data_IF_570729200435
#
_entry.id   IF_570729200435
#
_cell.length_a   1.000
_cell.length_b   1.000
_cell.length_c   1.000
_cell.angle_alpha   90.00
_cell.angle_beta   90.00
_cell.angle_gamma   90.00
#
_symmetry.space_group_name_H-M   'P 1'
#
loop_
_entity.id
_entity.type
_entity.pdbx_description
1 polymer ?
#
# COMPACT_ATOMS: atom_id res chain seq x y z
N UNK A 1 24.97 -11.11 3.66
CA UNK A 1 25.67 -11.63 2.71
C UNK A 1 25.69 -10.85 1.08
N UNK A 2 25.25 -9.61 1.39
CA UNK A 2 24.52 -8.63 0.23
C UNK A 2 26.31 -8.10 -0.24
N UNK A 3 26.91 -7.87 1.12
CA UNK A 3 28.22 -6.79 0.82
C UNK A 3 29.80 -8.18 0.32
N UNK A 4 30.16 -7.95 -0.77
CA UNK A 4 30.98 -8.63 -1.22
C UNK A 4 31.78 -7.38 -2.50
N UNK A 5 32.35 -8.33 -2.99
CA UNK A 5 33.64 -7.30 -3.77
C UNK A 5 32.86 -7.16 -5.06
N UNK A 6 31.73 -7.24 -5.15
CA UNK A 6 30.88 -6.76 -6.50
C UNK A 6 30.00 -6.30 -5.71
N UNK A 7 29.42 -6.09 -4.66
CA UNK A 7 28.55 -5.53 -3.99
C UNK A 7 29.02 -4.60 -2.87
N UNK A 8 28.39 -3.27 -2.88
CA UNK A 8 28.22 -2.53 -1.88
C UNK A 8 27.26 -2.05 -1.05
N UNK A 9 27.06 -2.68 0.21
CA UNK A 9 25.86 -2.07 1.13
C UNK A 9 25.58 -1.01 1.66
N UNK A 10 25.35 0.21 1.80
CA UNK A 10 25.23 1.27 2.16
C UNK A 10 23.78 1.66 3.06
N UNK A 11 24.21 1.56 4.24
CA UNK A 11 22.92 1.81 5.10
C UNK A 11 22.72 3.49 5.35
N UNK A 12 21.46 3.76 4.61
CA UNK A 12 21.57 5.65 5.38
C UNK A 12 20.32 5.49 4.23
N UNK A 13 19.46 7.11 4.53
CA UNK A 13 18.52 7.61 3.47
C UNK A 13 19.08 7.82 2.33
N UNK A 14 19.28 7.67 0.94
CA UNK A 14 19.26 7.82 -0.28
C UNK A 14 18.77 9.01 -1.13
N UNK A 15 19.08 9.81 -1.28
CA UNK A 15 18.27 10.77 -2.30
C UNK A 15 19.30 11.10 -3.74
N UNK A 16 18.16 10.86 -4.61
CA UNK A 16 18.93 11.65 -6.01
C UNK A 16 19.46 13.31 -5.78
N UNK A 17 20.86 13.63 -6.26
CA UNK A 17 21.15 15.08 -6.31
C UNK A 17 21.09 15.55 -7.68
N UNK A 18 21.36 14.72 -8.10
CA UNK A 18 21.19 15.34 -9.87
C UNK A 18 21.46 14.06 -10.74
N UNK A 19 20.83 14.37 -12.18
CA UNK A 19 21.07 13.33 -13.23
C UNK A 19 21.38 14.06 -14.82
N UNK A 20 22.20 13.22 -15.40
CA UNK A 20 22.61 13.88 -17.04
C UNK A 20 22.24 12.40 -17.44
N UNK A 21 22.39 12.64 -19.19
CA UNK A 21 22.33 11.22 -19.72
C UNK A 21 23.39 10.28 -19.62
N UNK A 22 24.35 10.78 -18.79
CA UNK A 22 25.49 9.97 -18.56
C UNK A 22 25.56 9.12 -17.56
N UNK A 23 25.46 9.79 -16.35
CA UNK A 23 25.39 9.47 -14.74
C UNK A 23 24.74 10.52 -13.99
N UNK A 24 24.28 10.18 -12.65
CA UNK A 24 23.58 9.58 -11.74
C UNK A 24 23.93 9.93 -10.57
N UNK A 25 23.94 11.24 -9.55
CA UNK A 25 24.54 11.34 -8.30
C UNK A 25 23.59 11.18 -7.01
N UNK A 26 24.05 10.54 -6.73
CA UNK A 26 23.13 10.01 -5.44
C UNK A 26 23.43 10.52 -4.07
N UNK A 27 22.93 11.18 -3.10
CA UNK A 27 23.32 11.10 -1.50
C UNK A 27 23.22 10.60 -0.53
N UNK A 28 23.83 9.60 0.42
CA UNK A 28 23.97 8.73 1.00
C UNK A 28 24.83 9.41 2.46
N UNK A 29 23.71 10.91 3.54
CA UNK A 29 24.67 11.58 4.40
C UNK A 29 25.10 12.76 3.62
N UNK A 30 26.16 12.50 4.37
CA UNK A 30 27.12 13.60 3.94
C UNK A 30 28.06 13.25 2.77
N UNK A 31 27.96 11.73 1.65
CA UNK A 31 28.63 11.27 0.92
C UNK A 31 27.97 10.84 -0.63
N UNK A 32 28.42 11.18 -1.59
CA UNK A 32 27.79 11.40 -2.58
C UNK A 32 28.21 10.22 -3.37
N UNK A 33 27.88 10.08 -3.91
CA UNK A 33 28.27 8.61 -5.35
C UNK A 33 27.17 8.74 -6.60
N UNK A 34 28.54 8.56 -7.34
CA UNK A 34 28.36 8.66 -9.01
C UNK A 34 28.26 7.46 -9.62
N UNK A 35 26.89 7.14 -10.11
CA UNK A 35 26.73 5.90 -11.18
C UNK A 35 26.90 6.07 -12.34
N UNK A 36 26.78 5.66 -13.35
CA UNK A 36 26.03 5.32 -15.00
C UNK A 36 24.74 5.01 -14.85
N UNK A 37 24.44 4.11 -13.71
CA UNK A 37 22.32 3.47 -14.06
C UNK A 37 22.42 3.60 -12.38
N UNK A 38 20.93 3.99 -12.44
CA UNK A 38 20.17 4.04 -11.13
C UNK A 38 19.35 2.78 -11.55
N UNK A 39 18.99 2.34 -10.48
CA UNK A 39 18.47 1.12 -10.36
C UNK A 39 17.27 1.80 -9.00
N UNK A 40 15.89 2.28 -9.13
CA UNK A 40 14.80 2.54 -8.37
C UNK A 40 14.07 1.27 -7.59
N UNK A 41 14.01 1.31 -6.41
CA UNK A 41 13.69 -0.36 -5.60
C UNK A 41 12.60 0.73 -4.38
N UNK A 42 13.03 1.54 -4.52
CA UNK A 42 11.95 1.98 -2.95
C UNK A 42 10.49 1.57 -2.37
N UNK A 43 10.01 0.59 -3.53
CA UNK A 43 8.75 0.24 -2.76
C UNK A 43 7.81 1.12 -2.88
N UNK A 44 6.71 0.74 -1.92
CA UNK A 44 5.52 2.05 -2.03
C UNK A 44 4.99 1.89 -0.45
N UNK A 45 4.34 3.09 -0.18
CA UNK A 45 3.65 3.37 1.24
C UNK A 45 2.29 3.06 1.04
N UNK A 46 1.61 3.19 2.18
CA UNK A 46 0.06 2.73 2.69
C UNK A 46 -0.56 3.81 1.76
N UNK A 47 -1.89 4.17 1.32
CA UNK A 47 -2.47 5.45 1.27
C UNK A 47 -3.39 5.77 2.32
N UNK A 48 -2.79 6.63 2.83
CA UNK A 48 -3.91 7.27 3.66
C UNK A 48 -5.14 8.37 3.08
N UNK A 49 -6.14 7.70 3.11
CA UNK A 49 -7.43 8.53 2.13
C UNK A 49 -7.96 10.02 2.86
N UNK A 50 -7.85 11.07 2.18
CA UNK A 50 -8.49 11.81 3.09
C UNK A 50 -9.92 12.10 3.28
N UNK A 51 -10.47 10.94 4.26
CA UNK A 51 -11.12 10.73 4.94
C UNK A 51 -11.23 11.45 6.33
N UNK A 52 -12.06 12.69 6.58
CA UNK A 52 -12.27 12.84 8.22
C UNK A 52 -12.04 11.93 9.19
N UNK A 53 -11.16 12.29 10.17
CA UNK A 53 -10.89 11.11 11.00
C UNK A 53 -10.14 10.01 11.18
N UNK A 54 -9.70 10.14 9.78
CA UNK A 54 -8.74 8.73 9.17
C UNK A 54 -7.45 9.08 9.99
N UNK A 55 -6.90 10.27 9.66
CA UNK A 55 -5.63 10.65 10.04
C UNK A 55 -4.95 11.18 11.35
N UNK A 56 -3.97 10.36 12.08
CA UNK A 56 -3.54 10.58 13.14
C UNK A 56 -4.64 10.01 14.86
N UNK A 57 -5.55 8.87 14.28
CA UNK A 57 -6.60 8.68 15.02
C UNK A 57 -6.11 7.22 15.08
N UNK A 58 -5.70 6.62 16.63
CA UNK A 58 -5.20 5.62 17.48
C UNK A 58 -5.66 4.20 16.83
N UNK A 59 -7.13 4.56 16.57
CA UNK A 59 -8.20 3.14 15.84
C UNK A 59 -7.92 2.64 14.83
N UNK A 60 -7.08 3.29 14.15
CA UNK A 60 -6.95 3.21 12.73
C UNK A 60 -5.27 2.31 12.19
N UNK A 61 -5.70 1.36 12.23
CA UNK A 61 -4.18 0.69 11.46
C UNK A 61 -4.36 0.53 10.10
N UNK A 62 -2.94 0.50 10.06
CA UNK A 62 -2.11 -0.45 8.65
C UNK A 62 -1.78 -1.14 7.78
N UNK A 63 -1.71 -1.74 7.10
CA UNK A 63 -1.23 -2.86 6.53
C UNK A 63 0.26 -3.80 8.09
N UNK A 64 1.00 -2.43 7.53
CA UNK A 64 2.12 -2.50 8.58
C UNK A 64 2.04 -2.90 10.19
N UNK A 65 1.36 -1.89 10.35
CA UNK A 65 0.71 -2.06 11.70
C UNK A 65 -0.16 -2.63 12.43
N UNK A 66 -1.00 -3.67 11.26
CA UNK A 66 -1.77 -4.71 11.95
C UNK A 66 -0.81 -6.21 11.54
N UNK A 67 0.58 -6.09 10.79
CA UNK A 67 1.38 -7.27 10.75
C UNK A 67 2.50 -7.51 11.99
N UNK A 68 2.39 -6.15 12.40
CA UNK A 68 3.44 -6.07 13.84
C UNK A 68 2.57 -6.67 15.25
N UNK A 69 1.74 -6.23 15.20
CA UNK A 69 0.54 -6.31 16.47
C UNK A 69 0.67 -7.94 17.10
N UNK A 70 1.04 -8.10 18.21
CA UNK A 70 0.81 -8.81 19.56
C UNK A 70 -0.02 -9.46 19.43
N UNK A 71 -1.17 -8.31 19.77
CA UNK A 71 -2.09 -8.92 20.24
C UNK A 71 -3.52 -8.98 18.86
N UNK A 72 -4.70 -9.89 19.73
CA UNK A 72 -5.69 -9.85 18.33
C UNK A 72 -6.50 -8.81 19.05
N UNK A 73 -7.20 -7.85 18.14
CA UNK A 73 -8.34 -7.51 18.36
C UNK A 73 -9.38 -8.36 18.78
N UNK A 74 -10.36 -7.44 19.55
CA UNK A 74 -11.71 -7.51 19.85
C UNK A 74 -12.91 -7.76 18.51
N UNK A 75 -12.51 -6.73 17.85
CA UNK A 75 -13.39 -6.74 16.31
C UNK A 75 -12.79 -5.91 15.55
N UNK A 76 -12.44 -5.80 14.41
CA UNK A 76 -11.89 -4.92 13.41
C UNK A 76 -13.35 -5.39 11.93
N UNK A 77 -12.92 -3.75 11.60
CA UNK A 77 -13.20 -3.24 10.46
C UNK A 77 -11.98 -2.84 9.27
N UNK A 78 -12.37 -3.40 8.22
CA UNK A 78 -11.28 -3.37 7.12
C UNK A 78 -12.32 -2.37 6.28
N UNK A 79 -11.45 -1.24 5.65
CA UNK A 79 -11.86 -0.39 4.36
C UNK A 79 -10.79 -0.41 3.39
N UNK A 80 -11.43 -0.92 2.40
CA UNK A 80 -10.68 -1.79 1.44
C UNK A 80 -11.54 -3.02 0.91
N UNK A 81 -11.54 -3.36 -0.13
CA UNK A 81 -12.01 -5.04 -0.18
C UNK A 81 -11.10 -5.21 -1.20
N UNK A 82 -9.76 -4.26 -1.80
CA UNK A 82 -9.09 -4.80 -2.70
C UNK A 82 -8.05 -6.38 -1.91
N UNK A 83 -6.80 -7.03 -2.56
CA UNK A 83 -6.07 -7.96 -2.35
C UNK A 83 -5.29 -8.17 -0.88
N UNK A 84 -5.24 -6.93 -0.55
CA UNK A 84 -4.36 -6.39 0.99
C UNK A 84 -5.47 -6.38 1.58
N UNK A 85 -6.77 -6.01 2.09
CA UNK A 85 -7.86 -6.01 2.80
C UNK A 85 -8.75 -7.09 2.83
N UNK A 86 -8.44 -7.84 1.83
CA UNK A 86 -9.48 -9.59 1.48
C UNK A 86 -8.77 -10.30 2.20
N UNK A 87 -6.93 -10.29 2.33
CA UNK A 87 -5.92 -11.23 2.89
C UNK A 87 -5.80 -10.93 4.29
N UNK A 88 -6.04 -9.63 4.70
CA UNK A 88 -6.04 -9.40 6.30
C UNK A 88 -7.61 -10.10 6.79
N UNK A 89 -8.33 -9.77 6.03
CA UNK A 89 -9.75 -10.01 6.53
C UNK A 89 -10.13 -11.71 6.34
N UNK A 90 -9.68 -12.51 5.78
CA UNK A 90 -9.42 -13.74 5.74
C UNK A 90 -8.35 -13.89 7.15
N UNK A 91 -7.63 -13.13 7.22
CA UNK A 91 -6.58 -13.82 8.37
C UNK A 91 -7.12 -14.05 9.93
N UNK A 92 -7.93 -12.41 9.67
CA UNK A 92 -8.39 -11.91 11.00
C UNK A 92 -9.62 -13.15 11.29
N UNK A 93 -10.80 -13.18 10.56
CA UNK A 93 -11.87 -14.28 10.52
C UNK A 93 -11.51 -15.52 10.68
N UNK A 94 -10.31 -16.15 10.49
CA UNK A 94 -9.92 -17.52 10.43
C UNK A 94 -9.01 -17.67 12.39
N UNK A 95 -8.91 -16.15 12.72
CA UNK A 95 -8.63 -16.38 13.75
C UNK A 95 -9.54 -16.33 15.01
N UNK A 96 -10.62 -16.01 14.26
CA UNK A 96 -11.82 -16.24 15.51
C UNK A 96 -12.27 -14.30 15.92
N UNK A 97 -11.56 -13.31 15.02
CA UNK A 97 -11.97 -11.89 15.09
C UNK A 97 -13.25 -11.58 14.41
N UNK A 98 -13.88 -11.25 14.65
CA UNK A 98 -15.70 -10.79 14.18
C UNK A 98 -14.73 -9.56 13.35
N UNK A 99 -15.10 -9.70 11.67
CA UNK A 99 -14.55 -8.95 10.66
C UNK A 99 -15.87 -8.14 9.55
N UNK A 100 -15.75 -7.06 9.95
CA UNK A 100 -16.48 -6.24 8.73
C UNK A 100 -15.96 -5.75 7.44
N UNK A 101 -15.92 -5.99 6.37
CA UNK A 101 -15.24 -5.11 5.27
C UNK A 101 -16.54 -4.42 4.90
N UNK A 102 -15.68 -3.63 4.78
CA UNK A 102 -15.91 -1.83 3.64
C UNK A 102 -15.87 -1.96 2.66
N UNK A 103 -16.45 -1.88 1.17
CA UNK A 103 -15.86 -1.67 -0.11
C UNK A 103 -17.16 -0.59 -0.81
N UNK A 104 -15.92 0.71 -1.41
CA UNK A 104 -17.20 1.61 -1.95
C UNK A 104 -17.24 0.83 -3.01
N UNK A 105 -16.62 0.12 -4.08
CA UNK A 105 -17.01 -0.43 -5.35
C UNK A 105 -18.40 -1.64 -4.82
N UNK A 106 -19.00 -1.89 -6.02
CA UNK A 106 -20.06 -2.84 -6.30
C UNK A 106 -19.72 -4.34 -6.01
N UNK A 107 -18.40 -4.26 -6.17
CA UNK A 107 -17.52 -5.84 -5.89
C UNK A 107 -15.60 -5.76 -4.80
N UNK A 108 -15.94 -6.71 -3.90
CA UNK A 108 -14.20 -6.89 -3.79
C UNK A 108 -13.87 -7.19 -5.03
N UNK A 109 -12.21 -7.16 -4.92
CA UNK A 109 -10.68 -7.94 -6.01
C UNK A 109 -11.52 -7.64 -7.55
N UNK A 110 -12.01 -6.05 -7.13
CA UNK A 110 -12.07 -5.80 -8.86
C UNK A 110 -11.16 -6.06 -10.10
N UNK A 111 -10.19 -6.71 -9.29
CA UNK A 111 -9.39 -6.66 -10.74
C UNK A 111 -9.06 -8.40 -11.15
N UNK A 112 -9.94 -9.39 -10.33
CA UNK A 112 -10.14 -10.46 -10.37
C UNK A 112 -11.23 -11.02 -11.54
N UNK A 113 -11.11 -12.22 -12.13
CA UNK A 113 -12.35 -12.62 -12.52
C UNK A 113 -13.51 -12.72 -11.61
N UNK A 114 -14.74 -12.18 -12.31
CA UNK A 114 -15.75 -11.89 -11.13
C UNK A 114 -16.82 -13.25 -11.08
N UNK A 115 -16.28 -14.90 -11.68
CA UNK A 115 -17.08 -15.49 -11.36
C UNK A 115 -16.06 -16.19 -9.66
N UNK A 116 -15.09 -16.07 -10.13
CA UNK A 116 -14.04 -15.99 -8.83
C UNK A 116 -14.52 -15.65 -7.17
N UNK A 117 -14.67 -14.05 -8.20
CA UNK A 117 -14.94 -13.34 -6.58
C UNK A 117 -16.51 -13.93 -6.31
N UNK A 118 -17.32 -14.14 -7.01
CA UNK A 118 -18.78 -13.97 -6.58
C UNK A 118 -18.77 -15.99 -5.73
N UNK A 119 -17.88 -16.58 -6.27
CA UNK A 119 -17.74 -18.26 -5.08
C UNK A 119 -16.70 -17.13 -3.82
N UNK A 120 -16.22 -16.82 -4.20
CA UNK A 120 -15.17 -16.27 -2.76
C UNK A 120 -16.54 -15.60 -1.87
N UNK A 121 -17.32 -14.68 -2.29
CA UNK A 121 -17.82 -13.68 -1.72
C UNK A 121 -19.48 -15.14 -1.03
N UNK A 122 -19.40 -15.60 -2.01
CA UNK A 122 -20.35 -16.85 -1.25
C UNK A 122 -19.49 -17.99 0.00
N UNK A 123 -18.59 -17.82 -0.12
CA UNK A 123 -17.64 -19.06 1.11
C UNK A 123 -17.22 -18.06 2.21
N UNK A 124 -17.02 -16.74 2.01
CA UNK A 124 -17.44 -15.64 3.25
C UNK A 124 -18.10 -15.55 3.99
N UNK A 125 -19.20 -15.22 3.32
CA UNK A 125 -20.75 -14.84 4.03
C UNK A 125 -21.20 -16.13 4.73
N UNK A 126 -21.32 -17.61 3.83
CA UNK A 126 -21.56 -18.57 4.96
C UNK A 126 -20.14 -18.99 5.75
N UNK A 127 -19.57 -18.44 6.18
CA UNK A 127 -18.06 -18.46 7.26
C UNK A 127 -18.69 -17.38 7.87
N UNK A 128 -20.00 -16.33 7.98
CA UNK A 128 -19.94 -15.37 8.88
C UNK A 128 -19.15 -14.50 8.69
N UNK A 129 -18.59 -13.65 7.99
CA UNK A 129 -18.32 -12.26 7.64
C UNK A 129 -19.15 -11.46 7.06
N UNK A 130 -18.87 -10.16 7.35
CA UNK A 130 -19.98 -9.23 6.83
C UNK A 130 -18.99 -8.48 5.72
N UNK A 131 -19.49 -8.26 4.81
CA UNK A 131 -18.98 -7.63 3.58
C UNK A 131 -20.22 -6.64 3.15
N UNK A 132 -19.60 -5.75 2.91
CA UNK A 132 -20.62 -4.38 2.61
C UNK A 132 -19.94 -3.78 1.62
N UNK A 133 -20.68 -3.91 0.41
CA UNK A 133 -20.23 -3.50 -1.00
C UNK A 133 -21.20 -2.50 -1.74
N UNK A 134 -20.79 -1.47 -2.03
CA UNK A 134 -21.52 -0.27 -2.39
C UNK A 134 -21.67 0.67 -1.41
N UNK A 135 -20.80 0.28 -0.79
CA UNK A 135 -20.93 0.91 0.76
C UNK A 135 -19.45 1.98 0.88
N UNK A 136 -19.50 3.53 1.06
CA UNK A 136 -18.81 4.57 0.92
C UNK A 136 -18.11 4.93 2.32
N UNK A 137 -17.41 4.95 3.15
CA UNK A 137 -16.92 5.63 4.32
C UNK A 137 -16.66 7.25 3.98
N UNK A 138 -17.76 7.99 4.88
CA UNK A 138 -17.85 9.74 4.40
C UNK A 138 -17.10 10.00 5.96
N UNK A 139 -16.99 9.81 6.96
CA UNK A 139 -15.92 9.99 8.32
C UNK A 139 -15.70 8.98 8.94
N UNK A 140 -14.82 9.19 10.53
CA UNK A 140 -14.44 7.97 10.89
C UNK A 140 -14.47 8.70 12.44
N UNK A 141 -14.97 8.75 13.27
CA UNK A 141 -15.09 8.96 14.76
C UNK A 141 -14.09 7.98 15.93
N UNK A 142 -13.05 8.05 16.27
CA UNK A 142 -12.83 7.23 16.86
C UNK A 142 -12.70 5.82 16.46
N UNK A 143 -13.09 5.10 16.90
CA UNK A 143 -13.43 3.64 16.76
C UNK A 143 -14.89 3.58 15.51
N UNK A 144 -15.80 4.18 15.85
CA UNK A 144 -16.77 4.23 14.14
C UNK A 144 -16.20 4.80 13.44
N UNK A 145 -16.98 3.98 12.28
CA UNK A 145 -16.65 4.45 10.97
C UNK A 145 -18.39 4.81 10.40
N UNK A 146 -19.00 5.95 9.69
CA UNK A 146 -20.19 6.81 9.38
C UNK A 146 -19.79 6.38 7.61
N UNK A 147 -20.90 5.51 7.31
CA UNK A 147 -20.48 5.08 5.64
C UNK A 147 -21.77 5.84 4.87
N UNK A 148 -22.07 5.42 3.57
CA UNK A 148 -23.19 5.94 2.93
C UNK A 148 -24.38 4.71 3.41
N UNK A 149 -24.41 3.82 3.78
CA UNK A 149 -25.41 2.90 4.41
C UNK A 149 -25.77 2.51 5.91
N UNK A 150 -24.78 3.22 6.83
CA UNK A 150 -24.92 2.90 8.42
C UNK A 150 -23.64 3.64 8.75
N UNK A 151 -23.59 2.88 10.29
CA UNK A 151 -22.27 3.14 11.08
C UNK A 151 -22.09 1.86 11.34
N UNK A 152 -21.08 1.60 11.39
CA UNK A 152 -20.11 0.43 12.23
C UNK A 152 -19.16 0.94 13.24
N UNK A 153 -18.80 0.22 13.99
CA UNK A 153 -17.71 0.70 14.88
C UNK A 153 -17.40 -1.35 15.41
N UNK A 154 -15.69 -1.31 15.63
CA UNK A 154 -14.85 -2.28 16.05
C UNK A 154 -13.66 -1.45 17.11
N UNK A 155 -13.01 -2.50 17.39
CA UNK A 155 -11.81 -2.11 18.31
C UNK A 155 -10.74 -1.42 17.34
N UNK A 156 -10.41 -1.89 16.10
CA UNK A 156 -9.36 -1.35 15.05
C UNK A 156 -10.06 -1.59 13.78
N UNK A 157 -9.59 0.13 13.21
CA UNK A 157 -10.24 0.19 11.28
C UNK A 157 -8.96 -0.06 11.04
N UNK A 158 -8.29 -0.91 9.77
CA UNK A 158 -7.34 -1.33 9.18
C UNK A 158 -7.54 -0.33 7.48
N UNK A 159 -7.19 0.36 7.31
CA UNK A 159 -7.46 1.12 6.37
C UNK A 159 -6.62 0.41 5.33
N UNK A 160 -6.93 0.14 4.21
CA UNK A 160 -6.06 -0.51 3.20
C UNK A 160 -6.89 -0.25 1.29
N UNK A 161 -7.10 1.16 1.31
CA UNK A 161 -7.94 1.66 0.06
C UNK A 161 -6.46 1.95 -1.20
N UNK A 162 -5.11 0.93 -0.91
CA UNK A 162 -4.00 1.27 -2.35
C UNK A 162 -2.73 1.39 -1.46
N UNK A 163 -1.92 1.64 -2.00
CA UNK A 163 -0.45 2.02 -1.86
C UNK A 163 -0.29 3.11 -2.91
N UNK A 164 0.95 3.87 -2.76
CA UNK A 164 1.75 4.80 -4.17
C UNK A 164 3.04 4.20 -3.88
N UNK A 165 3.67 4.66 -4.71
CA UNK A 165 4.90 4.63 -5.43
C UNK A 165 5.96 5.12 -3.28
N UNK A 166 6.78 4.97 -3.10
CA UNK A 166 7.31 5.75 -2.17
C UNK A 166 8.75 6.78 -3.33
N UNK A 167 8.10 7.89 -3.54
CA UNK A 167 9.04 8.61 -4.40
C UNK A 167 9.87 9.73 -3.39
N UNK A 168 10.19 9.29 -2.22
CA UNK A 168 11.34 10.11 -1.23
C UNK A 168 12.62 10.09 -1.38
N UNK A 169 13.09 11.26 -1.60
CA UNK A 169 14.54 11.29 -2.09
C UNK A 169 14.76 11.20 -3.85
N UNK A 170 13.53 11.34 -4.53
CA UNK A 170 13.67 11.10 -5.96
C UNK A 170 13.11 12.59 -6.46
N UNK A 171 12.88 13.57 -5.84
CA UNK A 171 12.47 14.12 -6.13
C UNK A 171 13.03 15.49 -7.35
N UNK A 172 14.66 15.21 -7.28
CA UNK A 172 15.32 15.32 -8.51
C UNK A 172 14.73 14.82 -9.78
N UNK A 173 14.38 13.75 -9.88
CA UNK A 173 13.71 12.74 -11.31
C UNK A 173 12.46 13.84 -11.22
N UNK A 174 12.21 14.73 -11.84
CA UNK A 174 10.57 15.30 -11.30
C UNK A 174 9.95 15.05 -12.48
N UNK A 175 10.77 14.54 -13.93
CA UNK A 175 10.51 14.00 -15.35
C UNK A 175 9.97 12.88 -15.18
N UNK A 176 10.18 11.64 -13.91
CA UNK A 176 9.67 10.37 -14.45
C UNK A 176 8.06 10.53 -14.57
N UNK A 177 7.56 9.46 -15.56
CA UNK A 177 6.54 9.26 -16.00
C UNK A 177 5.89 8.17 -14.92
N UNK A 178 4.49 8.90 -14.69
CA UNK A 178 4.23 8.31 -13.36
C UNK A 178 2.54 7.64 -14.24
N UNK A 179 2.27 6.57 -13.66
CA UNK A 179 0.86 6.08 -13.91
C UNK A 179 0.32 5.28 -12.42
N UNK A 180 -0.95 5.78 -12.23
CA UNK A 180 -1.96 5.26 -11.23
C UNK A 180 -1.40 4.82 -9.59
N UNK A 181 0.21 6.18 -9.71
CA UNK A 181 0.84 5.93 -8.51
C UNK A 181 2.09 5.25 -8.44
N UNK A 182 2.52 4.53 -9.63
CA UNK A 182 3.51 4.02 -9.85
C UNK A 182 4.59 4.92 -11.06
N UNK A 183 5.76 4.48 -10.87
CA UNK A 183 6.94 4.54 -12.11
C UNK A 183 6.58 3.88 -13.58
N UNK A 184 6.21 4.72 -14.07
CA UNK A 184 6.11 3.89 -15.77
C UNK A 184 7.41 3.25 -15.75
N UNK A 185 7.25 1.92 -16.16
CA UNK A 185 8.32 1.38 -16.66
C UNK A 185 8.39 0.42 -18.31
N UNK A 186 9.20 -0.21 -18.68
CA UNK A 186 9.01 -1.13 -20.07
C UNK A 186 9.35 -2.27 -19.75
N UNK A 187 9.23 -3.23 -20.86
CA UNK A 187 9.46 -4.39 -20.46
C UNK A 187 10.74 -5.25 -19.68
N UNK A 188 11.99 -4.12 -19.43
CA UNK A 188 13.33 -4.02 -19.60
C UNK A 188 13.58 -2.93 -18.33
N UNK A 189 12.08 -3.09 -17.27
CA UNK A 189 12.31 -2.34 -16.27
C UNK A 189 13.07 -0.23 -16.37
N UNK A 190 12.73 -0.14 -17.78
CA UNK A 190 13.10 0.93 -18.06
C UNK A 190 12.31 2.11 -17.79
N UNK A 191 12.66 3.46 -17.25
CA UNK A 191 11.62 4.44 -17.49
C UNK A 191 11.93 5.17 -18.71
N UNK A 192 11.11 6.11 -18.53
CA UNK A 192 11.16 7.32 -19.50
C UNK A 192 12.54 8.71 -19.66
N UNK A 193 13.23 8.12 -18.55
CA UNK A 193 14.77 8.98 -18.15
C UNK A 193 15.62 7.92 -18.40
N UNK A 194 16.72 8.61 -19.48
CA UNK A 194 17.59 7.56 -19.75
C UNK A 194 18.83 7.30 -18.43
N UNK A 195 19.24 6.14 -18.22
CA UNK A 195 19.90 5.36 -17.60
C UNK A 195 19.34 5.85 -16.07
N UNK A 196 17.92 5.87 -16.06
CA UNK A 196 16.95 5.66 -15.04
C UNK A 196 16.32 4.39 -14.95
N UNK A 197 16.24 3.04 -14.12
CA UNK A 197 15.51 1.94 -13.95
C UNK A 197 14.25 1.80 -12.93
N UNK A 198 13.69 1.50 -12.92
CA UNK A 198 12.45 0.92 -11.59
C UNK A 198 11.91 -0.41 -11.02
N UNK A 199 11.93 -1.24 -10.54
CA UNK A 199 11.63 -2.16 -10.20
C UNK A 199 10.61 -2.55 -8.66
N UNK A 200 9.98 -3.56 -8.72
CA UNK A 200 9.37 -3.66 -7.62
C UNK A 200 7.45 -2.88 -7.20
N UNK A 201 7.34 -2.50 -6.35
CA UNK A 201 6.24 -1.81 -5.45
C UNK A 201 6.38 -0.09 -5.96
N UNK A 202 7.35 0.05 -6.39
CA UNK A 202 7.50 1.31 -6.90
C UNK A 202 6.92 1.70 -8.28
N UNK A 203 7.07 0.69 -9.16
CA UNK A 203 5.64 0.34 -10.40
C UNK A 203 5.08 0.31 -10.67
#
# INVERSE_FOLDING_TARGET
KLNNEHCTVIMGAASVVSRTDENVVIACGDVQYEAENLLICTGSNNFVPPIPGVKDNPAIWDSTMALDSKELPQSMIIVGGGVIGMEFATLYHELGVPVTVIEAMPTILPNLDQEVVTILLEKYRKAGMQILTDTKVTEVQGNKVLTTNGEYEAEHILVSVGRRANMQGLEALSDLEMYRGGIVVDEMMRTNLKNVYAAGDVT
#
